data_IF_804611445574
#
_entry.id   IF_804611445574
#
_cell.length_a   1.000
_cell.length_b   1.000
_cell.length_c   1.000
_cell.angle_alpha   90.00
_cell.angle_beta   90.00
_cell.angle_gamma   90.00
#
_symmetry.space_group_name_H-M   'P 1'
#
loop_
_entity.id
_entity.type
_entity.pdbx_description
1 polymer ?
#
# COMPACT_ATOMS: atom_id res chain seq x y z
N UNK A 1 30.09 -7.26 61.97
CA UNK A 1 30.12 -6.67 60.81
C UNK A 1 28.74 -7.02 59.79
N UNK A 2 27.97 -6.62 58.90
CA UNK A 2 26.84 -7.17 57.92
C UNK A 2 26.59 -6.17 56.75
N UNK A 3 27.17 -6.58 55.77
CA UNK A 3 27.98 -6.59 54.43
C UNK A 3 26.26 -6.38 53.48
N UNK A 4 25.94 -5.27 53.34
CA UNK A 4 25.19 -4.55 52.62
C UNK A 4 24.99 -4.78 51.15
N UNK A 5 24.54 -5.92 50.64
CA UNK A 5 24.56 -5.72 49.04
C UNK A 5 23.90 -4.92 48.38
N UNK A 6 24.07 -4.23 47.30
CA UNK A 6 23.70 -3.04 46.32
C UNK A 6 23.17 -3.39 44.82
N UNK A 7 22.34 -3.68 45.04
CA UNK A 7 21.71 -4.11 43.72
C UNK A 7 21.29 -3.25 42.55
N UNK A 8 22.86 -3.02 41.53
CA UNK A 8 22.75 -1.88 40.57
C UNK A 8 21.26 -1.81 39.96
N UNK A 9 20.44 -1.53 39.08
CA UNK A 9 19.41 -1.16 38.57
C UNK A 9 19.95 -0.83 37.43
N UNK A 10 20.39 -1.88 36.44
CA UNK A 10 20.18 -1.82 34.79
C UNK A 10 19.39 -0.86 34.20
N UNK A 11 19.56 0.64 33.88
CA UNK A 11 18.66 1.20 32.78
C UNK A 11 19.08 0.69 31.49
N UNK A 12 18.20 -0.23 31.41
CA UNK A 12 18.40 -0.32 29.87
C UNK A 12 17.37 0.80 29.11
N UNK A 13 17.77 1.25 27.94
CA UNK A 13 17.53 2.56 27.11
C UNK A 13 16.56 1.79 26.06
N UNK A 14 15.47 2.16 26.66
CA UNK A 14 14.60 2.12 25.17
C UNK A 14 14.68 2.54 23.99
N UNK A 15 14.49 1.82 23.07
CA UNK A 15 15.06 2.02 21.35
C UNK A 15 13.98 2.51 20.92
N UNK A 16 14.19 3.66 20.50
CA UNK A 16 12.76 4.34 19.93
C UNK A 16 12.87 3.66 18.43
N UNK A 17 11.98 2.27 18.64
CA UNK A 17 11.60 2.17 17.26
C UNK A 17 11.25 3.15 16.07
N UNK A 18 11.50 3.46 15.07
CA UNK A 18 10.49 4.64 14.61
C UNK A 18 9.08 4.53 14.25
N UNK A 19 9.21 5.27 14.91
CA UNK A 19 6.72 4.52 14.11
C UNK A 19 6.65 4.71 13.03
N UNK A 20 6.88 3.55 11.97
CA UNK A 20 6.49 3.54 10.59
C UNK A 20 4.93 4.36 10.61
N UNK A 21 4.43 5.20 10.37
CA UNK A 21 3.30 5.62 10.11
C UNK A 21 2.12 5.04 9.68
N UNK A 22 1.33 4.94 10.27
CA UNK A 22 0.17 3.76 10.23
C UNK A 22 -0.54 4.06 8.39
N UNK A 23 -0.80 4.93 7.92
CA UNK A 23 -0.68 5.42 6.10
C UNK A 23 0.48 4.30 5.83
N UNK A 24 1.72 4.64 5.81
CA UNK A 24 2.33 4.35 5.23
C UNK A 24 2.70 3.00 5.57
N UNK A 25 2.31 1.91 6.55
CA UNK A 25 2.30 0.95 7.12
C UNK A 25 1.14 -0.05 5.69
N UNK A 26 0.00 0.65 6.17
CA UNK A 26 -1.20 0.24 5.10
C UNK A 26 -0.67 0.25 3.53
N UNK A 27 -0.42 1.03 3.17
CA UNK A 27 0.22 1.41 1.57
C UNK A 27 1.06 0.40 1.33
N UNK A 28 2.07 0.06 2.37
CA UNK A 28 3.05 -1.24 2.04
C UNK A 28 2.72 -2.83 1.87
N UNK A 29 1.41 -2.94 3.10
CA UNK A 29 1.01 -3.94 2.99
C UNK A 29 -0.15 -4.37 1.74
N UNK A 30 -0.82 -3.09 1.15
CA UNK A 30 -1.45 -3.05 0.09
C UNK A 30 -0.84 -3.87 -0.80
N UNK A 31 0.57 -2.94 -1.50
CA UNK A 31 1.36 -3.01 -2.83
C UNK A 31 1.99 -4.15 -3.19
N UNK A 32 2.08 -4.72 -1.32
CA UNK A 32 2.96 -6.34 -1.46
C UNK A 32 2.10 -7.38 -1.73
N UNK A 33 0.73 -7.41 -1.23
CA UNK A 33 -0.30 -8.37 -1.39
C UNK A 33 -0.79 -8.25 -2.31
N UNK A 34 -0.80 -7.31 -3.69
CA UNK A 34 -1.39 -6.81 -4.69
C UNK A 34 -0.82 -7.45 -5.79
N UNK A 35 0.83 -6.81 -5.54
CA UNK A 35 2.06 -7.86 -6.46
C UNK A 35 1.94 -9.25 -6.16
N UNK A 36 1.91 -9.78 -4.76
CA UNK A 36 1.69 -11.34 -5.08
C UNK A 36 0.73 -11.70 -5.57
N UNK A 37 -0.32 -10.83 -5.92
CA UNK A 37 -1.93 -11.73 -6.70
C UNK A 37 -1.44 -11.68 -8.38
N UNK A 38 -0.58 -10.53 -8.37
CA UNK A 38 -0.13 -10.32 -9.63
C UNK A 38 0.48 -11.34 -10.40
N UNK A 39 1.64 -11.55 -9.36
CA UNK A 39 2.82 -12.91 -9.81
C UNK A 39 1.75 -14.33 -9.86
N UNK A 40 0.55 -14.38 -9.34
CA UNK A 40 -0.15 -15.59 -10.03
C UNK A 40 -1.09 -15.52 -10.66
N UNK A 41 -0.74 -14.13 -11.35
CA UNK A 41 -2.31 -14.65 -12.40
C UNK A 41 -3.67 -14.54 -12.24
N UNK A 42 -3.95 -13.66 -11.20
CA UNK A 42 -5.21 -13.23 -10.25
C UNK A 42 -4.65 -11.48 -9.93
N UNK A 43 -5.11 -11.03 -11.31
CA UNK A 43 -5.38 -9.21 -10.88
C UNK A 43 -6.57 -8.87 -9.89
N UNK A 44 -6.70 -8.64 -8.88
CA UNK A 44 -7.58 -8.06 -7.93
C UNK A 44 -8.93 -7.59 -8.42
N UNK A 45 -8.12 -6.17 -9.36
CA UNK A 45 -9.29 -5.46 -10.46
C UNK A 45 -10.61 -6.46 -10.91
N UNK A 46 -10.20 -7.68 -11.48
CA UNK A 46 -11.20 -8.62 -12.20
C UNK A 46 -11.70 -9.79 -10.91
N UNK A 47 -11.41 -9.72 -9.75
CA UNK A 47 -12.01 -9.95 -8.67
C UNK A 47 -12.27 -9.24 -7.61
N UNK A 48 -13.11 -7.60 -7.63
CA UNK A 48 -12.76 -6.58 -6.62
C UNK A 48 -13.07 -6.73 -4.91
N UNK A 49 -13.92 -7.95 -5.03
CA UNK A 49 -14.23 -7.84 -3.46
C UNK A 49 -13.13 -8.38 -2.59
N UNK A 50 -12.39 -9.28 -3.10
CA UNK A 50 -10.93 -9.72 -2.04
C UNK A 50 -10.10 -8.56 -1.95
N UNK A 51 -10.22 -7.21 -2.57
CA UNK A 51 -9.17 -5.79 -1.89
C UNK A 51 -10.18 -4.98 -0.83
N UNK A 52 -11.49 -5.90 -0.24
CA UNK A 52 -12.13 -5.26 0.89
C UNK A 52 -11.04 -4.66 1.81
N UNK A 53 -9.99 -5.47 2.26
CA UNK A 53 -9.33 -5.66 3.22
C UNK A 53 -8.56 -3.87 3.22
N UNK A 54 -8.08 -3.96 2.09
CA UNK A 54 -6.89 -2.85 1.73
C UNK A 54 -8.01 -1.28 0.84
N UNK A 55 -8.40 -1.38 0.19
CA UNK A 55 -8.98 -0.37 -0.82
C UNK A 55 -10.46 -0.34 -0.51
N UNK A 56 -10.47 1.17 -0.14
CA UNK A 56 -12.15 1.96 -0.15
C UNK A 56 -13.24 0.81 -0.93
N UNK A 57 -14.06 1.23 0.05
CA UNK A 57 -15.90 0.68 -0.26
C UNK A 57 -16.00 1.95 -1.77
N UNK A 58 -15.48 2.91 -1.85
CA UNK A 58 -16.14 3.32 -3.27
C UNK A 58 -15.73 3.17 -3.91
N UNK A 59 -13.95 2.85 -3.69
CA UNK A 59 -13.16 2.45 -5.21
C UNK A 59 -13.85 1.19 -5.38
N UNK A 60 -13.89 0.25 -4.50
CA UNK A 60 -14.31 -1.36 -4.80
C UNK A 60 -15.85 -1.22 -5.96
N UNK A 61 -16.32 -0.21 -5.37
CA UNK A 61 -17.72 -0.28 -6.69
C UNK A 61 -17.15 0.69 -7.91
N UNK A 62 -16.70 1.35 -8.17
CA UNK A 62 -16.21 1.95 -9.00
C UNK A 62 -15.39 1.04 -9.72
N UNK A 63 -14.57 0.02 -9.55
CA UNK A 63 -14.20 -0.87 -10.00
C UNK A 63 -15.33 -1.76 -10.53
N UNK A 64 -16.00 -2.72 -9.98
CA UNK A 64 -17.04 -3.05 -10.56
C UNK A 64 -17.64 -2.83 -11.31
N UNK A 65 -18.06 -1.01 -11.66
CA UNK A 65 -18.71 -0.39 -12.63
C UNK A 65 -17.54 -0.05 -14.07
N UNK A 66 -16.51 -0.13 -13.49
CA UNK A 66 -15.39 0.14 -14.85
C UNK A 66 -15.61 -0.92 -15.75
N UNK A 67 -15.56 -2.37 -15.02
CA UNK A 67 -15.38 -3.86 -15.50
C UNK A 67 -16.64 -4.59 -15.50
N UNK A 68 -17.79 -4.10 -15.28
CA UNK A 68 -19.05 -4.45 -15.98
C UNK A 68 -18.99 -4.39 -17.06
N UNK A 69 -19.70 -5.69 -17.78
CA UNK A 69 -19.96 -5.79 -19.35
C UNK A 69 -19.20 -5.65 -20.00
N UNK A 70 -19.34 -5.94 -21.66
CA UNK A 70 -18.90 -5.88 -22.47
C UNK A 70 -17.58 -5.34 -22.68
N UNK A 71 -16.24 -5.59 -22.74
CA UNK A 71 -15.06 -4.89 -23.27
C UNK A 71 -14.89 -4.48 -24.34
N UNK A 72 -15.76 -4.60 -25.20
CA UNK A 72 -16.36 -4.03 -26.70
C UNK A 72 -16.60 -2.62 -26.72
N UNK A 73 -17.56 -2.12 -25.63
CA UNK A 73 -18.44 -1.35 -25.20
C UNK A 73 -18.02 -0.31 -24.40
N UNK A 74 -16.77 -0.55 -23.59
CA UNK A 74 -16.08 0.51 -22.31
C UNK A 74 -15.23 0.18 -22.84
N UNK A 75 -14.11 1.27 -22.94
CA UNK A 75 -12.78 1.80 -23.16
C UNK A 75 -12.13 1.55 -21.37
N UNK A 76 -11.57 -0.19 -21.22
CA UNK A 76 -11.30 -0.19 -20.48
C UNK A 76 -10.20 0.59 -19.94
N UNK A 77 -9.39 0.42 -18.74
CA UNK A 77 -7.65 0.94 -18.56
C UNK A 77 -6.78 0.71 -19.51
N UNK A 78 -5.96 1.65 -20.08
CA UNK A 78 -4.70 0.70 -20.96
C UNK A 78 -3.43 0.46 -19.90
N UNK A 79 -3.63 0.04 -18.48
CA UNK A 79 -3.23 0.11 -17.74
C UNK A 79 -4.11 -0.18 -16.10
N UNK A 80 -3.06 -1.40 -15.38
CA UNK A 80 -3.51 -1.71 -14.01
C UNK A 80 -3.97 0.11 -13.08
N UNK A 81 -5.20 -0.36 -12.23
CA UNK A 81 -5.35 1.07 -11.73
C UNK A 81 -4.68 1.53 -10.16
N UNK A 82 -3.92 0.15 -9.87
CA UNK A 82 -2.59 0.61 -8.66
C UNK A 82 -1.67 0.57 -9.48
N UNK A 83 -1.10 -0.04 -10.13
CA UNK A 83 0.50 -0.02 -10.47
C UNK A 83 0.57 0.73 -11.21
N UNK A 84 -0.40 1.10 -11.72
CA UNK A 84 -0.28 2.07 -13.36
C UNK A 84 0.62 1.78 -14.17
N UNK A 85 1.08 0.54 -14.61
CA UNK A 85 1.61 -0.27 -15.35
C UNK A 85 0.39 -1.16 -16.58
N UNK A 86 1.02 -1.73 -17.65
CA UNK A 86 1.02 -2.47 -18.58
C UNK A 86 1.15 -3.99 -17.72
N UNK A 87 2.25 -3.68 -17.37
CA UNK A 87 3.04 -5.35 -16.97
C UNK A 87 3.90 -4.70 -15.49
N UNK A 88 4.47 -5.93 -14.88
CA UNK A 88 5.14 -5.81 -13.87
C UNK A 88 6.56 -6.62 -13.98
N UNK A 89 8.22 -5.99 -13.04
CA UNK A 89 8.93 -7.11 -13.82
C UNK A 89 9.27 -7.46 -12.58
N UNK A 90 10.30 -8.60 -12.76
CA UNK A 90 10.28 -9.75 -11.40
C UNK A 90 10.71 -9.08 -10.35
N UNK A 91 11.12 -7.99 -10.20
CA UNK A 91 11.57 -7.81 -9.29
C UNK A 91 10.80 -6.63 -8.49
N UNK A 92 9.72 -6.29 -8.67
CA UNK A 92 8.91 -5.52 -8.40
C UNK A 92 7.71 -6.14 -6.64
N UNK A 93 8.45 -7.09 -6.53
CA UNK A 93 8.53 -7.56 -4.92
C UNK A 93 8.93 -6.74 -4.10
N UNK A 94 9.75 -6.31 -3.96
CA UNK A 94 10.45 -5.04 -3.81
C UNK A 94 10.21 -3.81 -3.51
N UNK A 95 9.83 -3.42 -2.76
CA UNK A 95 8.43 -2.53 -2.45
C UNK A 95 9.10 -1.74 -1.23
N UNK A 96 9.37 -0.20 -1.76
CA UNK A 96 9.72 0.85 -0.57
C UNK A 96 8.97 2.00 -0.48
N UNK A 97 8.33 2.21 0.55
CA UNK A 97 7.95 3.42 1.52
C UNK A 97 9.18 4.72 0.83
N UNK A 98 8.95 5.30 0.08
CA UNK A 98 9.81 6.60 0.03
C UNK A 98 9.83 7.82 1.09
N UNK A 99 8.42 8.56 1.21
CA UNK A 99 8.00 9.06 1.86
C UNK A 99 6.04 9.12 2.40
N UNK A 100 5.65 10.06 2.91
CA UNK A 100 4.46 10.27 3.20
C UNK A 100 3.68 11.72 3.03
N UNK A 101 2.69 12.39 2.90
CA UNK A 101 2.23 13.74 2.91
C UNK A 101 0.98 13.41 2.52
N UNK A 102 0.18 15.09 3.37
CA UNK A 102 -1.25 15.14 3.79
C UNK A 102 -1.78 16.05 3.11
N UNK A 103 -2.98 16.19 2.06
CA UNK A 103 -3.66 16.88 1.44
C UNK A 103 -5.11 16.84 2.01
N UNK A 104 -5.84 18.00 1.74
CA UNK A 104 -7.07 17.74 2.30
C UNK A 104 -8.16 16.51 1.57
N UNK A 105 -7.68 15.97 0.70
CA UNK A 105 -8.53 14.67 0.21
C UNK A 105 -7.93 13.27 0.96
N UNK A 106 -6.58 13.28 1.14
CA UNK A 106 -5.69 11.88 1.59
C UNK A 106 -4.56 11.70 2.43
N UNK A 107 -4.30 11.15 2.67
CA UNK A 107 -2.44 10.97 2.69
C UNK A 107 -2.01 10.21 1.47
N UNK A 108 -1.32 10.55 0.68
CA UNK A 108 -0.54 10.17 -0.47
C UNK A 108 1.19 9.35 0.17
N UNK A 109 1.03 8.16 0.05
CA UNK A 109 1.81 7.39 0.38
C UNK A 109 3.02 7.02 -1.02
N UNK A 110 3.92 7.22 -1.28
CA UNK A 110 4.74 7.46 -1.91
C UNK A 110 5.58 5.51 -1.90
N UNK A 111 4.92 4.80 -2.87
CA UNK A 111 5.52 3.72 -3.07
C UNK A 111 6.55 3.64 -4.44
N UNK A 112 7.63 3.03 -4.03
CA UNK A 112 8.49 2.83 -5.53
C UNK A 112 8.82 1.34 -5.43
N UNK A 113 8.35 0.96 -6.75
CA UNK A 113 8.63 -0.61 -6.87
C UNK A 113 10.30 -1.32 -7.47
N UNK A 114 10.76 -2.41 -7.20
CA UNK A 114 11.85 -2.62 -7.95
C UNK A 114 12.99 -2.21 -7.34
N UNK A 115 14.37 -3.27 -7.33
CA UNK A 115 15.83 -2.35 -7.61
C UNK A 115 16.11 -1.22 -7.70
N UNK A 116 15.55 -0.72 -8.85
CA UNK A 116 15.89 0.43 -8.97
C UNK A 116 15.08 1.26 -8.82
N UNK A 117 13.86 0.94 -8.46
CA UNK A 117 13.08 2.44 -7.76
C UNK A 117 12.98 3.49 -9.20
N UNK A 118 12.76 3.20 -10.40
CA UNK A 118 12.31 3.92 -11.19
C UNK A 118 10.84 4.16 -11.71
N UNK A 119 9.90 2.63 -10.76
CA UNK A 119 9.01 2.86 -10.95
C UNK A 119 7.94 3.79 -10.21
N UNK A 120 7.42 4.78 -9.59
CA UNK A 120 6.89 5.16 -8.55
C UNK A 120 5.24 5.18 -8.29
N UNK A 121 4.65 4.96 -7.22
CA UNK A 121 3.43 5.34 -7.74
C UNK A 121 2.89 6.23 -6.19
N UNK A 122 1.66 6.94 -6.14
CA UNK A 122 1.59 7.85 -4.89
C UNK A 122 0.17 7.28 -4.78
N UNK A 123 -0.09 6.42 -3.59
CA UNK A 123 -1.23 5.87 -3.02
C UNK A 123 -1.97 7.20 -2.24
N UNK A 124 -3.04 7.69 -2.74
CA UNK A 124 -4.11 8.09 -2.15
C UNK A 124 -4.86 7.39 -0.77
N UNK A 125 -4.35 7.42 0.31
CA UNK A 125 -5.22 6.97 1.61
C UNK A 125 -6.07 7.56 2.27
N UNK A 126 -7.48 6.85 2.80
CA UNK A 126 -8.24 7.21 3.26
C UNK A 126 -8.33 6.99 4.75
N UNK A 127 -9.29 7.22 5.29
CA UNK A 127 -9.56 6.37 6.90
C UNK A 127 -10.86 5.93 6.45
N UNK A 128 -11.56 4.52 6.82
CA UNK A 128 -13.07 4.21 6.76
C UNK A 128 -12.73 2.93 7.41
N UNK A 129 -13.89 3.76 8.60
CA UNK A 129 -14.66 2.78 9.79
C UNK A 129 -12.94 2.40 10.76
N UNK A 130 -12.01 3.80 10.37
CA UNK A 130 -11.12 3.49 12.02
C UNK A 130 -9.60 2.68 10.77
N UNK A 131 -9.63 2.54 9.54
CA UNK A 131 -8.88 1.41 9.14
C UNK A 131 -8.71 2.47 7.68
N UNK A 132 -7.21 2.68 7.58
CA UNK A 132 -6.36 3.04 6.42
C UNK A 132 -6.35 2.16 5.28
N UNK A 133 -6.91 2.77 3.82
CA UNK A 133 -7.60 2.16 2.97
C UNK A 133 -7.14 2.97 1.51
N UNK A 134 -6.64 2.34 0.57
CA UNK A 134 -6.32 2.63 -0.31
C UNK A 134 -7.57 3.20 -1.45
N UNK A 135 -7.69 4.51 -1.75
CA UNK A 135 -8.48 5.22 -2.61
C UNK A 135 -8.50 5.03 -4.02
N UNK A 136 -7.52 5.73 -4.29
CA UNK A 136 -6.45 5.39 -5.72
C UNK A 136 -5.30 5.84 -6.05
N UNK A 137 -4.44 5.43 -7.20
CA UNK A 137 -2.94 5.74 -6.92
C UNK A 137 -2.71 6.56 -8.00
N UNK A 138 -1.56 7.05 -8.45
CA UNK A 138 -1.35 8.01 -9.39
C UNK A 138 0.16 7.91 -9.96
N UNK A 139 0.72 7.63 -11.09
CA UNK A 139 2.19 7.74 -11.56
C UNK A 139 2.50 8.55 -11.17
N UNK A 140 3.91 8.70 -10.75
CA UNK A 140 4.64 9.80 -10.25
C UNK A 140 6.02 9.68 -11.20
N UNK A 141 6.34 8.83 -11.63
CA UNK A 141 7.11 8.27 -12.64
C UNK A 141 7.84 7.02 -12.65
#
# INVERSE_FOLDING_TARGET
MKILYFFLFALSPFAVAGSVYAPEQAALKFNQWYIAQLNQDKPPVLNPDIMHEYVASGTIAAIKEMYSGDSNEKDMPDADMFIKAQDWDEDWNQITVLHSDFDAVCTNVYIAFGKKQDHVVADCLVQEKGKWKVRSATLIK
#
